data_IF_972819022492
#
_entry.id   IF_972819022492
#
_cell.length_a   1.000
_cell.length_b   1.000
_cell.length_c   1.000
_cell.angle_alpha   90.00
_cell.angle_beta   90.00
_cell.angle_gamma   90.00
#
_symmetry.space_group_name_H-M   'P 1'
#
loop_
_entity.id
_entity.type
_entity.pdbx_description
1 polymer ?
#
# COMPACT_ATOMS: atom_id res chain seq x y z
N UNK A 1 -14.79 10.16 -19.94
CA UNK A 1 -14.40 9.09 -19.57
C UNK A 1 -15.62 8.36 -18.71
N UNK A 2 -16.42 7.71 -18.81
CA UNK A 2 -17.89 7.08 -17.74
C UNK A 2 -17.54 7.28 -16.59
N UNK A 3 -18.39 7.27 -15.56
CA UNK A 3 -18.81 7.33 -14.10
C UNK A 3 -18.58 5.49 -14.12
N UNK A 4 -19.12 4.64 -14.55
CA UNK A 4 -18.73 3.46 -14.64
C UNK A 4 -17.45 3.03 -14.45
N UNK A 5 -16.87 3.52 -15.53
CA UNK A 5 -15.10 3.28 -15.72
C UNK A 5 -14.26 4.29 -14.26
N UNK A 6 -14.89 4.81 -14.31
CA UNK A 6 -14.12 5.79 -12.79
C UNK A 6 -14.37 5.24 -11.46
N UNK A 7 -15.22 4.19 -11.54
CA UNK A 7 -16.00 3.53 -10.22
C UNK A 7 -15.27 2.41 -9.99
N UNK A 8 -14.84 1.67 -11.26
CA UNK A 8 -14.13 0.37 -11.33
C UNK A 8 -12.83 0.62 -11.12
N UNK A 9 -12.05 1.82 -11.92
CA UNK A 9 -11.11 1.78 -11.14
C UNK A 9 -10.41 2.55 -10.09
N UNK A 10 -11.26 2.75 -9.46
CA UNK A 10 -10.88 2.92 -7.97
C UNK A 10 -10.98 1.75 -7.21
N UNK A 11 -12.13 1.19 -7.29
CA UNK A 11 -12.15 -0.19 -7.14
C UNK A 11 -11.14 -1.10 -7.03
N UNK A 12 -10.12 -1.69 -8.43
CA UNK A 12 -8.94 -1.56 -8.79
C UNK A 12 -7.89 -1.35 -7.88
N UNK A 13 -7.46 -0.38 -8.01
CA UNK A 13 -6.71 0.59 -7.18
C UNK A 13 -7.36 0.15 -5.52
N UNK A 14 -8.29 0.05 -5.05
CA UNK A 14 -8.42 -0.48 -3.56
C UNK A 14 -7.95 -1.91 -3.65
N UNK A 15 -8.17 -2.69 -4.43
CA UNK A 15 -8.43 -4.09 -4.44
C UNK A 15 -6.35 -4.49 -4.20
N UNK A 16 -5.51 -3.21 -5.50
CA UNK A 16 -4.23 -3.47 -5.40
C UNK A 16 -3.22 -3.25 -4.22
N UNK A 17 -4.03 -2.18 -3.44
CA UNK A 17 -3.65 -1.96 -1.98
C UNK A 17 -3.85 -2.81 -1.02
N UNK A 18 -4.56 -3.64 -0.85
CA UNK A 18 -5.15 -4.62 -0.24
C UNK A 18 -4.03 -5.88 -0.50
N UNK A 19 -3.94 -6.28 -1.68
CA UNK A 19 -2.68 -7.12 -2.27
C UNK A 19 -1.46 -7.10 -1.98
N UNK A 20 -1.18 -5.82 -2.03
CA UNK A 20 0.17 -5.23 -1.71
C UNK A 20 0.92 -5.50 -0.26
N UNK A 21 0.06 -4.89 0.59
CA UNK A 21 -0.04 -4.92 2.29
C UNK A 21 -0.12 -6.60 2.62
N UNK A 22 -0.83 -7.19 1.84
CA UNK A 22 -0.86 -8.87 2.63
C UNK A 22 0.67 -9.22 2.24
N UNK A 23 0.90 -9.25 0.48
CA UNK A 23 2.49 -9.73 0.30
C UNK A 23 3.49 -9.16 1.29
N UNK A 24 3.42 -8.01 1.29
CA UNK A 24 4.35 -7.02 2.34
C UNK A 24 4.65 -7.61 3.95
N UNK A 25 2.91 -8.43 4.37
CA UNK A 25 2.94 -8.70 5.58
C UNK A 25 3.31 -10.25 5.48
N UNK A 26 3.13 -11.07 4.52
CA UNK A 26 3.57 -12.53 4.32
C UNK A 26 5.17 -12.19 4.07
N UNK A 27 6.04 -11.56 3.33
CA UNK A 27 7.53 -10.86 3.52
C UNK A 27 7.76 -10.85 5.34
N UNK A 28 7.05 -10.28 6.06
CA UNK A 28 7.67 -9.68 7.05
C UNK A 28 7.46 -10.87 7.78
N UNK A 29 6.39 -11.64 8.16
CA UNK A 29 6.66 -13.44 8.13
C UNK A 29 7.53 -14.33 8.11
N UNK A 30 8.07 -14.04 6.78
CA UNK A 30 8.82 -15.27 6.36
C UNK A 30 10.51 -14.70 6.85
N UNK A 31 10.36 -13.48 6.86
CA UNK A 31 11.77 -13.22 7.64
C UNK A 31 11.79 -13.14 8.88
N UNK A 32 10.39 -13.24 9.62
CA UNK A 32 11.06 -13.77 11.60
C UNK A 32 10.73 -12.31 12.02
N UNK A 33 10.05 -11.47 11.17
CA UNK A 33 9.51 -9.91 11.81
C UNK A 33 8.57 -10.17 12.59
N UNK A 34 7.34 -10.87 11.85
CA UNK A 34 6.48 -10.95 12.50
C UNK A 34 5.72 -12.41 13.26
N UNK A 35 5.52 -12.77 13.95
CA UNK A 35 4.84 -14.43 14.49
C UNK A 35 3.55 -14.40 14.12
N UNK A 36 3.21 -13.57 13.69
CA UNK A 36 1.13 -13.77 13.44
C UNK A 36 1.29 -13.90 12.16
N UNK A 37 0.67 -15.21 11.43
CA UNK A 37 0.69 -15.51 9.90
C UNK A 37 -0.09 -14.43 9.63
N UNK A 38 -0.10 -13.86 8.46
CA UNK A 38 -0.79 -12.93 7.47
C UNK A 38 -2.05 -13.47 7.12
N UNK A 39 -3.46 -12.19 6.87
CA UNK A 39 -4.14 -12.52 6.31
C UNK A 39 -4.95 -11.12 5.25
N UNK A 40 -5.43 -11.38 4.49
CA UNK A 40 -5.83 -10.59 3.37
C UNK A 40 -6.79 -9.45 4.05
N UNK A 41 -7.68 -9.93 5.27
CA UNK A 41 -8.56 -9.29 5.99
C UNK A 41 -7.38 -8.22 6.63
N UNK A 42 -6.70 -8.22 7.32
CA UNK A 42 -6.05 -7.52 8.32
C UNK A 42 -5.42 -6.28 6.95
N UNK A 43 -5.66 -6.36 6.16
CA UNK A 43 -4.88 -5.12 5.46
C UNK A 43 -6.31 -4.33 4.50
N UNK A 44 -7.12 -5.04 4.59
CA UNK A 44 -8.72 -4.03 4.78
C UNK A 44 -8.82 -2.89 5.48
N UNK A 45 -8.38 -3.13 6.69
CA UNK A 45 -8.52 -1.76 7.49
C UNK A 45 -7.13 -0.40 7.33
N UNK A 46 -6.17 -1.43 6.71
CA UNK A 46 -5.14 -0.58 6.32
C UNK A 46 -5.42 0.34 4.90
N UNK A 47 -5.90 -0.66 4.06
CA UNK A 47 -5.97 0.21 2.76
C UNK A 47 -7.29 1.29 3.28
N UNK A 48 -8.17 1.26 3.82
CA UNK A 48 -9.26 2.45 3.95
C UNK A 48 -8.16 3.44 4.97
N UNK A 49 -7.26 3.29 5.82
CA UNK A 49 -6.85 4.04 6.27
C UNK A 49 -5.89 4.85 5.80
N UNK A 50 -5.09 3.97 4.50
CA UNK A 50 -4.62 4.43 3.68
C UNK A 50 -4.81 5.90 2.65
N UNK A 51 -6.66 4.89 2.14
CA UNK A 51 -7.54 6.05 1.19
C UNK A 51 -7.89 7.19 2.15
N UNK A 52 -8.19 7.02 3.10
CA UNK A 52 -8.77 8.21 4.17
C UNK A 52 -7.21 9.56 4.05
N UNK A 53 -5.87 9.08 4.47
CA UNK A 53 -4.61 9.70 4.80
C UNK A 53 -4.70 10.74 3.53
N UNK A 54 -4.99 10.02 2.23
CA UNK A 54 -4.37 10.40 1.00
C UNK A 54 -5.29 11.73 0.66
N UNK A 55 -6.87 11.29 1.11
CA UNK A 55 -7.76 12.26 0.89
C UNK A 55 -7.30 13.34 1.56
N UNK A 56 -6.76 13.21 2.94
CA UNK A 56 -6.54 14.82 3.57
C UNK A 56 -5.31 15.11 3.46
N UNK A 57 -4.42 14.22 2.89
CA UNK A 57 -3.11 14.93 2.00
C UNK A 57 -2.93 15.34 0.97
N UNK A 58 -4.03 14.90 -0.32
CA UNK A 58 -4.32 15.66 -1.30
C UNK A 58 -5.15 17.16 -1.14
N UNK A 59 -5.94 17.39 0.21
CA UNK A 59 -6.13 18.79 0.68
C UNK A 59 -5.59 19.84 0.47
N UNK A 60 -4.19 19.26 1.35
CA UNK A 60 -3.19 20.48 0.75
C UNK A 60 -2.32 20.21 -0.60
N UNK A 61 -2.24 20.99 -1.31
CA UNK A 61 -1.94 21.60 -2.57
C UNK A 61 -0.77 21.11 -3.00
N UNK A 62 -0.26 19.89 -2.61
CA UNK A 62 1.46 20.36 -2.60
C UNK A 62 2.15 18.93 -3.15
N UNK A 63 2.72 19.34 -4.34
CA UNK A 63 3.99 18.28 -4.87
C UNK A 63 4.64 17.52 -3.94
N UNK A 64 4.65 18.21 -2.32
CA UNK A 64 5.29 16.98 -1.08
C UNK A 64 4.75 15.81 -1.44
N UNK A 65 3.18 15.57 -1.47
CA UNK A 65 2.90 14.21 -1.30
C UNK A 65 3.46 13.46 -2.19
N UNK A 66 3.36 13.38 -3.60
CA UNK A 66 3.93 12.71 -4.46
C UNK A 66 5.60 12.55 -3.54
N UNK A 67 6.74 13.35 -3.66
CA UNK A 67 7.88 13.32 -3.15
C UNK A 67 7.84 11.84 -1.34
N UNK A 68 6.72 12.23 -0.51
CA UNK A 68 6.89 11.54 0.61
C UNK A 68 6.36 10.27 0.27
N UNK A 69 5.46 9.92 -0.86
CA UNK A 69 5.26 8.37 -1.32
C UNK A 69 5.77 7.55 -2.52
N UNK A 70 6.88 8.57 -3.11
CA UNK A 70 8.18 8.28 -3.86
C UNK A 70 9.19 7.49 -2.44
N UNK A 71 9.14 8.63 -1.71
CA UNK A 71 10.45 7.99 -0.32
C UNK A 71 10.14 6.83 -0.06
N UNK A 72 8.51 6.55 0.54
CA UNK A 72 8.31 5.30 1.60
C UNK A 72 8.18 4.43 0.04
N UNK A 73 7.69 4.22 -1.00
CA UNK A 73 8.08 3.22 -1.82
C UNK A 73 9.37 2.90 -2.15
N UNK A 74 10.48 3.66 -2.26
CA UNK A 74 11.88 3.73 -2.20
C UNK A 74 12.35 3.26 -1.40
N UNK A 75 11.94 3.27 0.35
CA UNK A 75 12.15 2.74 1.19
C UNK A 75 12.18 1.04 0.89
N UNK A 76 10.53 0.88 0.70
CA UNK A 76 10.08 -0.76 0.73
C UNK A 76 11.06 -1.05 -0.41
N UNK A 77 11.03 -0.49 -1.48
CA UNK A 77 11.94 -1.93 -2.35
C UNK A 77 13.31 -2.00 -2.18
N UNK A 78 13.79 -0.95 -1.69
CA UNK A 78 15.43 -1.30 -1.25
C UNK A 78 15.29 -2.96 0.17
N UNK A 79 14.51 -2.33 0.68
CA UNK A 79 13.88 -3.66 2.18
C UNK A 79 13.81 -4.84 1.02
N UNK A 80 12.83 -4.91 -0.01
CA UNK A 80 12.35 -6.04 -0.28
C UNK A 80 13.29 -6.68 -1.06
N UNK A 81 14.26 -5.56 -1.75
CA UNK A 81 16.00 -5.78 -2.37
C UNK A 81 16.45 -6.94 -1.95
N UNK A 82 16.93 -6.44 -0.20
CA UNK A 82 17.76 -6.77 0.14
C UNK A 82 17.50 -8.30 1.31
N UNK A 83 16.11 -7.98 1.34
CA UNK A 83 15.63 -9.18 2.04
C UNK A 83 15.39 -10.50 1.19
N UNK A 84 14.51 -10.62 0.00
CA UNK A 84 13.83 -11.23 -0.84
C UNK A 84 14.88 -11.75 -2.08
N UNK A 85 15.96 -11.14 -2.78
CA UNK A 85 16.34 -11.07 -4.03
C UNK A 85 18.26 -11.33 -3.47
N UNK A 86 18.50 -11.57 -2.12
CA UNK A 86 19.92 -11.42 -1.59
C UNK A 86 19.73 -12.90 -0.58
#
# INVERSE_FOLDING_TARGET
>A
MNIWKRIYNVLCMFIGIICLGYVLDTLLFKFGFSKISPSIYDNISGAFGGAIASIFFIKDDTKKLGIYLLIILIILAIVVYFFVLN
#
